data_IF_115171119691
#
_entry.id   IF_115171119691
#
_cell.length_a   1.000
_cell.length_b   1.000
_cell.length_c   1.000
_cell.angle_alpha   90.00
_cell.angle_beta   90.00
_cell.angle_gamma   90.00
#
_symmetry.space_group_name_H-M   'P 1'
#
loop_
_entity.id
_entity.type
_entity.pdbx_description
1 polymer ?
#
# COMPACT_ATOMS: atom_id res chain seq x y z
N UNK A 1 8.03 35.32 54.33
CA UNK A 1 8.86 34.03 54.35
C UNK A 1 8.44 32.89 53.64
N UNK A 2 8.82 32.38 52.32
CA UNK A 2 8.31 31.39 51.47
C UNK A 2 9.29 30.03 52.18
N UNK A 3 8.42 28.60 52.14
CA UNK A 3 8.84 27.79 52.29
C UNK A 3 9.03 26.92 51.46
N UNK A 4 9.89 27.08 51.19
CA UNK A 4 10.99 25.54 50.24
C UNK A 4 10.43 24.25 51.29
N UNK A 5 9.47 23.48 50.54
CA UNK A 5 9.42 21.94 51.00
C UNK A 5 10.53 21.31 50.04
N UNK A 6 11.59 20.35 50.94
CA UNK A 6 12.35 19.81 50.34
C UNK A 6 11.60 18.40 49.46
N UNK A 7 10.77 17.86 49.99
CA UNK A 7 9.45 16.66 49.68
C UNK A 7 9.19 16.83 48.02
N UNK A 8 8.50 17.89 47.34
CA UNK A 8 8.09 18.19 46.85
C UNK A 8 9.59 18.19 45.01
N UNK A 9 11.20 18.54 45.18
CA UNK A 9 12.22 18.42 44.36
C UNK A 9 12.36 16.97 44.39
N UNK A 10 11.93 16.14 44.97
CA UNK A 10 12.36 14.54 44.56
C UNK A 10 11.37 14.38 44.27
N UNK A 11 10.10 14.33 44.13
CA UNK A 11 8.82 13.60 43.51
C UNK A 11 9.33 14.45 41.89
N UNK A 12 9.42 15.44 41.87
CA UNK A 12 9.24 16.22 40.35
C UNK A 12 11.05 15.52 39.55
N UNK A 13 11.86 15.04 40.49
CA UNK A 13 13.18 14.62 40.05
C UNK A 13 13.10 13.49 39.69
N UNK A 14 11.99 12.49 39.98
CA UNK A 14 11.46 11.24 40.16
C UNK A 14 11.26 10.88 38.97
N UNK A 15 9.94 11.93 38.69
CA UNK A 15 9.03 11.94 37.60
C UNK A 15 9.68 12.44 35.99
N UNK A 16 10.71 13.22 36.29
CA UNK A 16 11.31 13.40 35.11
C UNK A 16 12.88 12.39 35.27
N UNK A 17 13.23 11.97 36.14
CA UNK A 17 14.24 10.81 35.47
C UNK A 17 13.47 9.33 34.56
N UNK A 18 11.99 9.34 34.78
CA UNK A 18 11.49 8.35 34.17
C UNK A 18 10.96 8.62 33.86
N UNK A 19 10.44 9.75 32.92
CA UNK A 19 9.83 10.26 31.53
C UNK A 19 11.42 10.62 30.19
N UNK A 20 12.23 10.58 31.02
CA UNK A 20 13.48 10.74 30.14
C UNK A 20 14.05 8.89 29.71
N UNK A 21 14.24 8.36 30.60
CA UNK A 21 14.19 7.31 30.38
C UNK A 21 13.15 6.19 29.66
N UNK A 22 12.21 6.54 29.50
CA UNK A 22 10.95 5.77 28.50
C UNK A 22 11.05 6.68 27.04
N UNK A 23 11.29 7.66 26.62
CA UNK A 23 11.45 8.30 25.74
C UNK A 23 12.56 8.12 25.00
N UNK A 24 13.44 7.25 25.17
CA UNK A 24 14.43 6.94 24.56
C UNK A 24 14.57 6.09 23.44
N UNK A 25 14.68 6.21 22.07
CA UNK A 25 14.86 5.21 21.14
C UNK A 25 16.04 4.70 21.16
N UNK A 26 15.47 3.23 21.14
CA UNK A 26 16.49 2.61 21.08
C UNK A 26 16.82 2.16 19.29
N UNK A 27 18.22 2.73 18.46
CA UNK A 27 18.44 2.91 17.27
C UNK A 27 19.85 1.14 17.30
N UNK A 28 19.24 0.46 16.67
CA UNK A 28 20.10 -0.48 16.62
C UNK A 28 20.79 -0.22 15.46
N UNK A 29 22.06 -0.54 15.37
CA UNK A 29 23.23 -0.03 13.93
C UNK A 29 22.53 -0.91 13.31
N UNK A 30 22.84 -0.53 12.07
CA UNK A 30 22.57 -1.60 11.10
C UNK A 30 24.11 -1.96 10.81
N UNK A 31 24.15 -3.74 10.43
CA UNK A 31 25.23 -3.73 10.08
C UNK A 31 26.20 -3.22 8.88
N UNK A 32 27.66 -2.64 9.93
CA UNK A 32 28.40 -2.07 8.73
C UNK A 32 28.67 -2.93 7.39
N UNK A 33 28.97 -4.32 7.96
CA UNK A 33 29.20 -5.22 6.92
C UNK A 33 28.42 -6.50 6.46
N UNK A 34 26.57 -5.77 6.15
CA UNK A 34 26.08 -5.78 5.36
C UNK A 34 26.47 -6.19 3.79
N UNK A 35 26.88 -7.42 3.44
CA UNK A 35 26.92 -7.02 2.29
C UNK A 35 26.21 -7.24 1.35
N UNK A 36 24.54 -7.24 1.40
CA UNK A 36 23.17 -7.36 0.68
C UNK A 36 23.53 -8.75 0.65
N UNK A 37 21.82 -9.01 -0.14
CA UNK A 37 21.35 -10.56 -0.61
C UNK A 37 22.32 -11.19 -1.67
N UNK A 38 22.83 -12.32 -1.15
CA UNK A 38 23.55 -13.19 -2.58
C UNK A 38 22.48 -12.79 -3.89
N UNK A 39 23.53 -12.92 -5.19
CA UNK A 39 22.93 -12.40 -6.40
C UNK A 39 21.78 -13.98 -6.47
N UNK A 40 20.42 -12.84 -7.18
CA UNK A 40 19.77 -13.69 -7.75
C UNK A 40 19.92 -15.26 -8.34
N UNK A 41 18.93 -16.55 -7.92
CA UNK A 41 19.69 -17.58 -9.25
C UNK A 41 19.22 -17.12 -10.54
N UNK A 42 19.95 -17.84 -11.28
CA UNK A 42 19.70 -18.06 -12.72
C UNK A 42 18.19 -18.84 -13.59
N UNK A 43 17.79 -19.91 -12.36
CA UNK A 43 16.73 -20.66 -12.52
C UNK A 43 15.40 -19.52 -12.35
N UNK A 44 15.59 -18.11 -11.51
CA UNK A 44 14.59 -17.22 -11.40
C UNK A 44 13.72 -16.69 -12.62
N UNK A 45 15.09 -16.27 -13.18
CA UNK A 45 14.80 -15.87 -14.53
C UNK A 45 13.68 -16.25 -15.55
N UNK A 46 14.25 -17.82 -15.61
CA UNK A 46 13.32 -18.88 -16.71
C UNK A 46 12.16 -18.87 -16.25
N UNK A 47 12.02 -18.63 -15.05
CA UNK A 47 10.51 -19.47 -14.25
C UNK A 47 9.93 -17.73 -13.87
N UNK A 48 9.90 -16.75 -13.81
CA UNK A 48 9.58 -15.48 -13.92
C UNK A 48 10.02 -14.67 -15.25
N UNK A 49 10.33 -15.57 -15.99
CA UNK A 49 10.12 -14.95 -17.68
C UNK A 49 8.78 -15.00 -18.24
N UNK A 50 8.66 -13.47 -19.06
CA UNK A 50 7.44 -13.36 -19.46
C UNK A 50 7.18 -14.83 -20.64
N UNK A 51 5.90 -15.36 -20.43
CA UNK A 51 4.99 -15.96 -21.35
C UNK A 51 4.15 -15.13 -21.85
N UNK A 52 3.00 -15.62 -22.99
CA UNK A 52 2.35 -14.77 -23.19
C UNK A 52 1.19 -14.70 -22.30
N UNK A 53 0.19 -13.23 -22.54
CA UNK A 53 0.29 -12.67 -21.30
C UNK A 53 -1.06 -13.09 -20.62
N UNK A 54 -2.12 -13.34 -21.29
CA UNK A 54 -3.50 -13.93 -20.75
C UNK A 54 -3.94 -14.76 -21.31
N UNK A 55 -4.99 -16.19 -21.30
CA UNK A 55 -5.47 -16.88 -21.67
C UNK A 55 -7.37 -16.74 -21.66
N UNK A 56 -7.54 -15.45 -21.34
CA UNK A 56 -8.88 -15.22 -21.53
C UNK A 56 -8.58 -13.68 -20.68
N UNK A 57 -9.44 -12.52 -21.54
CA UNK A 57 -9.73 -11.22 -20.93
C UNK A 57 -11.35 -11.24 -21.36
N UNK A 58 -12.34 -10.75 -20.11
CA UNK A 58 -13.54 -10.02 -20.31
C UNK A 58 -13.26 -8.83 -19.74
N UNK A 59 -14.63 -8.44 -19.96
CA UNK A 59 -14.57 -6.68 -19.78
C UNK A 59 -16.11 -6.60 -19.47
N UNK A 60 -16.45 -5.65 -18.93
CA UNK A 60 -18.01 -5.73 -18.49
C UNK A 60 -18.28 -4.33 -17.89
N UNK A 61 -19.05 -3.09 -18.07
CA UNK A 61 -19.26 -1.69 -17.05
C UNK A 61 -20.50 -2.35 -16.07
N UNK A 62 -19.44 -1.66 -14.81
CA UNK A 62 -20.19 -2.22 -13.75
C UNK A 62 -20.81 -1.08 -12.68
N UNK A 63 -20.22 0.02 -13.08
CA UNK A 63 -20.80 1.53 -12.56
C UNK A 63 -21.30 2.14 -13.41
N UNK A 64 -21.89 3.53 -13.69
CA UNK A 64 -21.33 4.70 -14.19
C UNK A 64 -21.54 6.10 -13.70
N UNK A 65 -20.70 6.98 -13.61
CA UNK A 65 -20.68 7.94 -12.68
C UNK A 65 -20.54 9.47 -13.16
N UNK A 66 -20.91 10.08 -12.76
CA UNK A 66 -21.22 11.75 -13.68
C UNK A 66 -19.47 11.99 -14.05
N UNK A 67 -17.89 11.62 -13.54
CA UNK A 67 -17.00 11.80 -13.61
C UNK A 67 -16.25 10.37 -14.32
N UNK A 68 -16.57 9.26 -14.20
CA UNK A 68 -15.87 8.77 -14.42
C UNK A 68 -16.92 7.26 -14.42
N UNK A 69 -16.08 6.44 -15.12
CA UNK A 69 -16.80 5.14 -15.39
C UNK A 69 -16.00 3.68 -15.01
N UNK A 70 -16.87 2.47 -14.07
CA UNK A 70 -16.31 1.61 -13.87
C UNK A 70 -16.16 0.27 -14.24
N UNK A 71 -15.38 0.09 -14.97
CA UNK A 71 -15.36 -1.34 -15.70
C UNK A 71 -14.44 -1.93 -14.87
N UNK A 72 -15.12 -3.32 -14.94
CA UNK A 72 -14.48 -4.74 -14.78
C UNK A 72 -13.51 -5.51 -15.55
N UNK A 73 -12.34 -5.93 -15.49
CA UNK A 73 -11.97 -6.01 -16.18
C UNK A 73 -11.30 -7.80 -15.06
N UNK A 74 -11.71 -8.60 -15.80
CA UNK A 74 -11.37 -10.24 -15.42
C UNK A 74 -10.26 -10.89 -16.92
N UNK A 75 -8.80 -11.01 -16.29
CA UNK A 75 -7.70 -11.77 -16.55
C UNK A 75 -7.69 -13.05 -16.60
N UNK A 76 -7.79 -14.25 -17.51
CA UNK A 76 -7.32 -15.60 -16.73
C UNK A 76 -5.70 -15.93 -17.11
N UNK A 77 -5.21 -15.92 -16.42
CA UNK A 77 -3.83 -16.62 -16.51
C UNK A 77 -3.92 -17.96 -15.67
N UNK A 78 -2.05 -18.64 -15.75
CA UNK A 78 -1.96 -19.37 -15.71
C UNK A 78 -2.35 -20.59 -14.02
N UNK A 79 -1.55 -18.74 -13.57
CA UNK A 79 -1.92 -19.10 -12.17
C UNK A 79 -3.73 -18.56 -11.39
N UNK A 80 -4.83 -18.93 -12.14
CA UNK A 80 -6.08 -18.34 -12.31
C UNK A 80 -6.40 -16.92 -12.40
N UNK A 81 -7.41 -16.73 -12.54
CA UNK A 81 -8.33 -15.60 -12.72
C UNK A 81 -7.98 -14.54 -11.60
N UNK A 82 -7.77 -13.10 -12.42
CA UNK A 82 -7.45 -12.02 -11.90
C UNK A 82 -8.34 -10.90 -12.66
N UNK A 83 -9.23 -10.13 -11.34
CA UNK A 83 -10.24 -9.31 -11.87
C UNK A 83 -9.79 -7.99 -11.29
N UNK A 84 -10.06 -6.64 -12.21
CA UNK A 84 -9.06 -5.46 -11.93
C UNK A 84 -10.73 -4.32 -12.04
N UNK A 85 -10.57 -3.99 -11.05
CA UNK A 85 -11.78 -2.55 -11.63
C UNK A 85 -10.94 -1.45 -12.00
N UNK A 86 -11.49 -1.07 -13.07
CA UNK A 86 -10.66 0.24 -13.74
C UNK A 86 -11.75 1.33 -13.87
N UNK A 87 -11.54 2.19 -13.22
CA UNK A 87 -11.67 3.63 -13.24
C UNK A 87 -11.54 4.58 -14.21
N UNK A 88 -12.28 4.76 -15.27
CA UNK A 88 -11.53 5.18 -16.82
C UNK A 88 -12.56 6.82 -16.48
N UNK A 89 -11.76 7.33 -16.40
CA UNK A 89 -12.23 9.23 -16.59
C UNK A 89 -13.00 9.26 -17.76
N UNK A 90 -13.75 10.55 -18.05
CA UNK A 90 -14.65 10.98 -19.17
C UNK A 90 -13.51 11.56 -20.24
N UNK A 91 -12.49 12.15 -19.44
CA UNK A 91 -11.44 12.85 -20.46
C UNK A 91 -10.27 11.59 -20.52
N UNK A 92 -9.84 11.65 -21.93
CA UNK A 92 -8.59 10.53 -21.65
C UNK A 92 -7.27 10.75 -21.48
N UNK A 93 -6.84 10.09 -20.29
CA UNK A 93 -5.24 10.09 -19.92
C UNK A 93 -4.57 9.44 -20.17
N UNK A 94 -3.07 9.64 -20.74
CA UNK A 94 -1.97 8.56 -20.54
C UNK A 94 -1.86 8.29 -19.40
N UNK A 95 -1.71 8.64 -18.04
CA UNK A 95 -1.26 8.37 -16.55
C UNK A 95 -2.48 7.14 -16.13
N UNK A 96 -1.91 6.12 -15.80
CA UNK A 96 -2.39 5.23 -15.32
C UNK A 96 -1.96 4.89 -13.27
N UNK A 97 -2.91 5.14 -12.53
CA UNK A 97 -2.68 4.35 -11.28
C UNK A 97 -3.39 3.17 -11.02
N UNK A 98 -2.26 2.44 -10.28
CA UNK A 98 -2.39 1.25 -9.92
C UNK A 98 -2.57 1.06 -8.41
N UNK A 99 -3.70 0.87 -7.93
CA UNK A 99 -3.94 0.35 -6.55
C UNK A 99 -3.71 -0.96 -6.19
N UNK A 100 -2.60 -1.31 -5.34
CA UNK A 100 -2.61 -2.68 -4.92
C UNK A 100 -3.08 -2.54 -3.31
N UNK A 101 -4.19 -3.22 -2.85
CA UNK A 101 -5.02 -3.81 -1.92
C UNK A 101 -3.40 -4.50 -0.74
N UNK A 102 -3.13 -3.69 0.10
CA UNK A 102 -2.24 -4.60 1.30
C UNK A 102 -2.99 -5.46 1.66
N UNK A 103 -2.76 -6.73 2.17
CA UNK A 103 -3.12 -8.01 2.78
C UNK A 103 -4.40 -7.84 4.22
N UNK A 104 -5.05 -7.92 4.29
CA UNK A 104 -5.91 -7.41 5.12
C UNK A 104 -7.06 -6.19 5.08
N UNK A 105 -6.59 -5.30 4.07
CA UNK A 105 -6.92 -4.32 3.76
C UNK A 105 -8.35 -4.12 3.58
N UNK A 106 -9.07 -2.98 3.84
CA UNK A 106 -10.38 -3.09 3.46
C UNK A 106 -10.87 -2.59 1.93
N UNK A 107 -11.86 -3.05 0.78
CA UNK A 107 -12.09 -3.01 -0.08
C UNK A 107 -12.63 -1.71 -0.69
N UNK A 108 -13.50 -1.54 0.36
CA UNK A 108 -14.22 0.23 0.45
C UNK A 108 -13.01 1.33 0.39
N UNK A 109 -11.75 1.11 0.95
CA UNK A 109 -10.85 2.07 0.92
C UNK A 109 -9.90 2.40 -0.47
N UNK A 110 -9.53 1.23 -1.02
CA UNK A 110 -8.88 1.05 -2.17
C UNK A 110 -10.30 1.63 -3.29
N UNK A 111 -11.38 1.20 -3.57
CA UNK A 111 -12.48 2.17 -3.69
C UNK A 111 -12.36 3.29 -3.84
N UNK A 112 -12.67 3.99 -2.03
CA UNK A 112 -12.32 5.54 -2.25
C UNK A 112 -11.36 5.68 -2.62
N UNK A 113 -10.11 5.36 -2.77
CA UNK A 113 -8.79 6.34 -3.57
C UNK A 113 -9.20 5.92 -4.97
N UNK A 114 -9.47 5.27 -5.44
CA UNK A 114 -9.46 4.80 -7.28
C UNK A 114 -10.53 5.60 -7.60
N UNK A 115 -11.16 5.93 -7.11
CA UNK A 115 -12.86 6.69 -7.34
C UNK A 115 -12.27 8.09 -7.56
N UNK A 116 -11.76 8.61 -5.86
CA UNK A 116 -11.27 9.86 -6.09
C UNK A 116 -10.00 10.39 -7.33
N UNK A 117 -9.23 9.54 -7.34
CA UNK A 117 -8.04 9.90 -8.72
C UNK A 117 -9.05 10.11 -10.20
N UNK A 118 -9.97 8.96 -10.15
CA UNK A 118 -10.44 9.24 -11.20
C UNK A 118 -11.68 10.31 -11.43
N UNK A 119 -12.07 10.73 -10.12
CA UNK A 119 -12.91 12.15 -10.79
C UNK A 119 -11.53 13.51 -10.40
N UNK A 120 -10.48 13.47 -10.52
CA UNK A 120 -9.99 13.95 -10.52
C UNK A 120 -8.70 14.02 -11.61
N UNK A 121 -8.92 13.44 -12.71
CA UNK A 121 -8.40 13.38 -14.21
C UNK A 121 -7.11 12.19 -14.11
N UNK A 122 -7.28 11.36 -13.34
CA UNK A 122 -6.80 10.53 -13.83
C UNK A 122 -7.29 8.76 -13.53
N UNK A 123 -6.42 7.97 -14.62
CA UNK A 123 -7.45 6.70 -14.94
C UNK A 123 -7.00 5.91 -13.87
N UNK A 124 -7.41 5.06 -13.11
CA UNK A 124 -7.26 4.27 -12.27
C UNK A 124 -7.85 2.84 -11.99
N UNK A 125 -6.42 1.95 -11.84
CA UNK A 125 -7.12 0.63 -11.69
C UNK A 125 -6.76 0.02 -10.40
N UNK A 126 -7.77 -0.91 -9.64
CA UNK A 126 -7.62 -1.79 -8.58
C UNK A 126 -7.32 -3.21 -9.03
N UNK A 127 -6.17 -3.77 -8.49
CA UNK A 127 -5.75 -5.46 -8.96
C UNK A 127 -6.48 -5.76 -7.43
N UNK A 128 -7.56 -6.70 -7.83
CA UNK A 128 -7.79 -7.75 -6.75
C UNK A 128 -7.12 -8.61 -6.56
N UNK A 129 -7.55 -9.41 -4.95
CA UNK A 129 -6.31 -10.52 -4.67
C UNK A 129 -7.43 -11.25 -4.83
N UNK A 130 -7.04 -12.63 -5.44
CA UNK A 130 -7.85 -13.82 -5.40
C UNK A 130 -8.97 -14.48 -4.09
N UNK A 131 -7.95 -14.01 -2.84
CA UNK A 131 -8.52 -14.08 -1.17
C UNK A 131 -8.80 -13.11 -0.60
N UNK A 132 -9.77 -12.35 -1.33
CA UNK A 132 -10.16 -11.32 -0.05
C UNK A 132 -11.67 -12.16 0.16
#
# INVERSE_FOLDING_TARGET
MSANCPHMNRAVAFVALLTFGLTGCFVVPGNRHYEGPDPRPKELFVRYGYSEPYALLRHEVIAERDEYTVHQITLGTEAGETILDYYQNKTPNEELIFVFPVLGGRPLMSRYFAGYFAAHGFDCAIVHRSNE
#
